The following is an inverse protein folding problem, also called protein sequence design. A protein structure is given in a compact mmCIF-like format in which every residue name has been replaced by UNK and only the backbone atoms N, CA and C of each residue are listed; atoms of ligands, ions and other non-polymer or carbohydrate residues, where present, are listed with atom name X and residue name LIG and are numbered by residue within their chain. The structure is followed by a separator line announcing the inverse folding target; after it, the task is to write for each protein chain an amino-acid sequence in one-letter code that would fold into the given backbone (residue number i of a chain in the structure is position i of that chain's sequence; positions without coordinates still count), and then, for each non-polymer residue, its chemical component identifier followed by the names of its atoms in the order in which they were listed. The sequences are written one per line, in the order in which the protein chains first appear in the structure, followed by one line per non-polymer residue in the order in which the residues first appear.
data_IF_347601853560
#
_entry.id   IF_347601853560
#
_cell.length_a   1.000
_cell.length_b   1.000
_cell.length_c   1.000
_cell.angle_alpha   90.00
_cell.angle_beta   90.00
_cell.angle_gamma   90.00
#
_symmetry.space_group_name_H-M   'P 1'
#
loop_
_entity.id
_entity.type
_entity.pdbx_description
1 polymer ?
#
# COMPACT_ATOMS: atom_id res chain seq x y z
N UNK A 1 -4.55 -8.88 8.74
CA UNK A 1 -3.47 -9.17 9.73
C UNK A 1 -3.42 -10.45 10.17
N UNK A 2 -4.30 -10.82 11.15
CA UNK A 2 -4.17 -12.21 12.42
C UNK A 2 -3.82 -13.49 11.95
N UNK A 3 -3.96 -13.56 9.99
CA UNK A 3 -3.56 -14.49 9.42
C UNK A 3 -1.91 -14.74 9.36
N UNK A 4 -1.47 -13.73 8.86
CA UNK A 4 0.16 -13.58 8.65
C UNK A 4 0.40 -13.50 10.36
N UNK A 5 -0.30 -13.19 11.42
CA UNK A 5 0.50 -12.94 12.91
C UNK A 5 0.55 -15.05 13.40
N UNK A 6 -0.23 -15.05 12.62
CA UNK A 6 -0.50 -16.48 13.05
C UNK A 6 0.74 -17.55 12.32
N UNK A 7 0.45 -17.17 11.06
CA UNK A 7 1.55 -17.86 10.03
C UNK A 7 2.89 -17.59 10.75
N UNK A 8 3.16 -16.60 10.88
CA UNK A 8 5.07 -16.51 11.34
C UNK A 8 5.15 -16.58 12.92
N UNK A 9 4.19 -17.26 13.27
CA UNK A 9 4.52 -18.26 14.89
C UNK A 9 4.52 -16.81 15.84
N UNK A 10 3.75 -15.40 15.45
CA UNK A 10 3.22 -14.69 16.64
C UNK A 10 2.09 -14.80 17.40
N UNK A 11 1.57 -14.22 18.35
CA UNK A 11 0.43 -14.30 19.15
C UNK A 11 -0.37 -13.45 17.90
N UNK A 12 -1.46 -13.94 18.20
CA UNK A 12 -2.84 -13.40 17.18
C UNK A 12 -2.98 -11.52 17.78
N UNK A 13 -2.83 -11.05 16.39
CA UNK A 13 -2.59 -9.91 16.65
C UNK A 13 -3.15 -9.37 15.10
N UNK A 14 -3.97 -8.05 15.12
CA UNK A 14 -4.06 -7.48 13.57
C UNK A 14 -3.21 -6.51 13.78
N UNK A 15 -2.37 -6.32 14.81
CA UNK A 15 -0.61 -5.44 14.46
C UNK A 15 0.72 -6.33 14.35
N UNK A 16 0.69 -7.18 13.64
CA UNK A 16 1.92 -8.20 13.94
C UNK A 16 3.15 -7.43 14.02
N UNK A 17 4.50 -8.09 14.47
CA UNK A 17 5.39 -7.85 13.76
C UNK A 17 5.97 -8.21 12.89
N UNK A 18 5.57 -9.34 12.35
CA UNK A 18 5.87 -9.98 11.10
C UNK A 18 6.19 -8.92 9.46
N UNK A 19 5.30 -7.93 9.66
CA UNK A 19 5.29 -6.92 9.15
C UNK A 19 4.90 -5.43 8.81
N UNK A 20 5.61 -4.52 8.28
CA UNK A 20 5.63 -2.91 8.15
C UNK A 20 4.41 -2.14 8.72
N UNK A 21 4.75 -1.70 9.73
CA UNK A 21 3.42 -0.94 10.25
C UNK A 21 2.53 -0.62 9.05
N UNK A 22 3.04 0.71 7.97
CA UNK A 22 2.15 1.21 7.11
C UNK A 22 1.51 0.13 6.11
N UNK A 23 2.30 -1.05 5.55
CA UNK A 23 1.70 -2.24 4.91
C UNK A 23 0.76 -3.10 5.81
N UNK A 24 1.20 -3.42 6.83
CA UNK A 24 -0.24 -3.87 7.67
C UNK A 24 -1.79 -2.85 7.86
N UNK A 25 -1.29 -2.01 7.75
CA UNK A 25 -2.50 -0.96 7.57
C UNK A 25 -3.23 -0.87 6.15
N UNK A 26 -2.27 -0.89 5.38
CA UNK A 26 -2.61 -1.11 3.85
C UNK A 26 -3.97 -2.55 3.88
N UNK A 27 -2.91 -3.47 3.95
CA UNK A 27 -3.90 -4.52 3.70
C UNK A 27 -4.73 -4.64 4.85
N UNK A 28 -4.91 -3.88 5.95
CA UNK A 28 -6.14 -3.73 6.95
C UNK A 28 -7.34 -3.24 6.06
N UNK A 29 -7.40 -1.95 5.47
CA UNK A 29 -7.75 -1.37 4.71
C UNK A 29 -8.53 -1.58 3.40
N UNK A 30 -7.91 -2.58 2.70
CA UNK A 30 -7.97 -3.26 1.11
C UNK A 30 -8.78 -4.60 1.80
N UNK A 31 -8.67 -5.40 2.86
CA UNK A 31 -9.42 -6.24 3.46
C UNK A 31 -11.14 -5.49 3.77
N UNK A 32 -10.80 -4.46 4.51
CA UNK A 32 -12.48 -3.93 5.22
C UNK A 32 -13.02 -3.24 4.17
N UNK A 33 -12.23 -3.41 2.56
CA UNK A 33 -12.96 -2.29 1.47
C UNK A 33 -13.43 -3.42 0.08
N UNK A 34 -12.60 -5.00 0.27
CA UNK A 34 -12.96 -5.63 -0.56
C UNK A 34 -14.25 -6.15 -0.72
N UNK A 35 -14.78 -6.44 -1.66
CA UNK A 35 -16.30 -7.28 -1.47
C UNK A 35 -15.85 -8.88 -1.30
N UNK A 36 -17.12 -9.75 -0.17
CA UNK A 36 -17.08 -10.99 0.22
C UNK A 36 -16.51 -11.77 -1.14
N UNK A 37 -17.25 -11.48 -2.16
CA UNK A 37 -16.77 -12.72 -3.44
C UNK A 37 -15.45 -12.31 -3.95
N UNK A 38 -14.94 -11.29 -3.41
CA UNK A 38 -13.52 -11.04 -4.03
C UNK A 38 -12.09 -11.67 -2.81
N UNK A 39 -12.73 -11.16 -1.49
CA UNK A 39 -12.00 -11.39 -0.34
C UNK A 39 -11.09 -13.01 -0.32
N UNK A 40 -11.47 -14.11 -0.54
CA UNK A 40 -10.88 -15.34 -0.69
C UNK A 40 -9.79 -14.70 -1.67
N UNK A 41 -9.76 -14.42 -2.72
CA UNK A 41 -8.55 -13.94 -3.74
C UNK A 41 -7.00 -12.99 -2.70
N UNK A 42 -7.73 -12.62 -1.64
CA UNK A 42 -6.42 -12.03 -0.67
C UNK A 42 -5.62 -12.83 -0.35
N UNK A 43 -6.56 -14.36 0.33
CA UNK A 43 -5.88 -15.44 0.88
C UNK A 43 -3.93 -15.19 0.58
N UNK A 44 -4.12 -15.24 -0.57
CA UNK A 44 -3.31 -15.78 -1.50
C UNK A 44 -1.41 -14.78 -1.57
N UNK A 45 -1.83 -13.76 -0.78
CA UNK A 45 -1.11 -12.17 -0.47
C UNK A 45 -0.16 -13.08 0.66
N UNK A 46 -1.06 -13.55 1.67
CA UNK A 46 -1.01 -13.68 2.84
C UNK A 46 0.83 -13.81 3.51
N UNK A 47 1.14 -14.87 2.52
CA UNK A 47 2.20 -15.27 2.52
C UNK A 47 2.80 -14.39 2.68
N UNK A 48 2.66 -13.56 1.38
CA UNK A 48 3.91 -12.61 1.14
C UNK A 48 4.42 -10.99 1.91
N UNK A 49 3.36 -10.99 2.60
CA UNK A 49 3.43 -9.88 3.69
C UNK A 49 4.58 -10.00 5.00
N UNK A 50 4.63 -11.59 5.35
CA UNK A 50 5.50 -11.97 6.70
C UNK A 50 7.08 -11.84 6.00
N UNK A 51 7.96 -11.22 6.74
CA UNK A 51 9.53 -11.14 6.47
C UNK A 51 9.63 -9.45 6.24
N UNK A 52 8.32 -8.85 5.92
CA UNK A 52 8.04 -7.64 5.02
C UNK A 52 8.74 -6.38 6.44
N UNK A 53 9.75 -6.88 6.84
CA UNK A 53 10.39 -5.79 8.26
C UNK A 53 11.35 -5.17 7.94
N UNK A 54 10.71 -3.76 8.49
CA UNK A 54 12.38 -2.78 8.43
C UNK A 54 12.33 -1.45 8.69
N UNK A 55 13.24 -0.66 9.07
CA UNK A 55 13.24 0.75 9.31
C UNK A 55 13.66 1.82 8.03
N UNK A 56 13.47 0.90 7.09
CA UNK A 56 14.07 1.51 5.58
C UNK A 56 13.50 2.83 5.31
N UNK A 57 13.86 3.97 5.39
CA UNK A 57 13.36 5.16 5.87
C UNK A 57 12.59 5.56 4.13
N UNK A 58 12.42 4.76 2.90
CA UNK A 58 11.70 4.67 1.69
C UNK A 58 10.55 4.15 1.98
N UNK A 59 10.48 2.66 2.67
CA UNK A 59 9.05 2.28 2.78
C UNK A 59 8.00 3.12 2.64
N UNK A 60 7.60 4.00 3.64
CA UNK A 60 6.75 4.63 4.24
C UNK A 60 6.27 5.39 2.67
N UNK A 61 7.03 5.91 1.76
CA UNK A 61 6.96 6.89 1.15
C UNK A 61 6.67 5.53 -0.52
N UNK A 62 7.57 4.75 -0.54
CA UNK A 62 7.14 3.57 -2.01
C UNK A 62 5.68 3.41 -1.58
N UNK A 63 4.93 2.65 -0.53
CA UNK A 63 3.73 2.89 -0.17
C UNK A 63 3.00 3.40 -0.47
N UNK A 64 3.15 4.75 -0.11
CA UNK A 64 2.63 6.01 -0.09
C UNK A 64 2.02 6.31 -1.53
N UNK A 65 3.17 6.00 -2.48
CA UNK A 65 3.47 6.48 -4.03
C UNK A 65 2.35 5.55 -4.29
N UNK A 66 2.46 4.07 -4.19
CA UNK A 66 1.80 3.33 -4.91
C UNK A 66 0.29 3.17 -4.35
N UNK A 67 0.08 3.77 -3.76
CA UNK A 67 -1.49 3.78 -3.05
C UNK A 67 -1.83 5.61 -3.81
N UNK A 68 -1.05 6.12 -3.84
CA UNK A 68 -1.70 7.84 -4.95
C UNK A 68 -1.42 7.58 -6.34
N UNK A 69 -0.71 6.84 -6.62
CA UNK A 69 -0.58 6.95 -8.42
C UNK A 69 -1.47 5.86 -8.57
N UNK A 70 -1.73 4.64 -7.74
CA UNK A 70 -2.78 3.62 -8.38
C UNK A 70 -4.20 4.30 -7.88
N UNK A 71 -4.28 5.21 -7.25
CA UNK A 71 -5.69 5.77 -6.92
C UNK A 71 -5.88 7.14 -7.75
N UNK A 72 -5.22 7.74 -8.41
CA UNK A 72 -4.97 9.08 -8.54
C UNK A 72 -6.30 9.26 -10.38
N UNK A 73 -5.74 8.04 -11.08
CA UNK A 73 -7.11 8.06 -12.40
C UNK A 73 -8.37 8.27 -11.94
N UNK A 74 -8.21 7.01 -11.13
CA UNK A 74 -9.98 6.65 -10.44
C UNK A 74 -10.78 6.94 -9.61
N UNK A 75 -10.26 7.63 -8.78
CA UNK A 75 -11.10 8.65 -7.28
C UNK A 75 -11.15 9.57 -7.96
N UNK A 76 -12.77 10.01 -7.31
CA UNK A 76 -13.34 11.42 -7.42
C UNK A 76 -12.66 12.56 -7.61
N UNK A 77 -12.94 13.72 -8.07
CA UNK A 77 -11.78 14.85 -8.95
C UNK A 77 -11.59 15.49 -7.59
N UNK A 78 -12.50 15.82 -6.60
CA UNK A 78 -12.18 16.35 -4.93
C UNK A 78 -10.81 15.47 -4.30
N UNK A 79 -10.89 14.47 -4.81
CA UNK A 79 -9.55 13.29 -4.27
C UNK A 79 -8.00 13.26 -4.80
N UNK A 80 -8.36 13.35 -6.42
CA UNK A 80 -7.53 13.05 -7.17
C UNK A 80 -6.55 15.04 -7.30
N UNK A 81 -6.65 15.77 -6.43
CA UNK A 81 -5.97 16.97 -5.72
C UNK A 81 -5.20 16.05 -4.39
N UNK A 82 -5.67 15.81 -3.87
CA UNK A 82 -4.82 15.13 -2.54
C UNK A 82 -4.08 13.98 -2.98
N UNK A 83 -4.54 12.81 -3.90
CA UNK A 83 -3.53 12.03 -4.39
C UNK A 83 -2.06 12.62 -5.60
N UNK A 84 -2.31 13.90 -6.35
CA UNK A 84 -1.50 14.50 -6.80
C UNK A 84 -0.59 15.34 -5.57
N UNK A 85 -1.09 16.01 -4.46
CA UNK A 85 -0.39 16.18 -3.75
C UNK A 85 0.41 15.06 -2.57
N UNK A 86 -0.24 13.77 -2.71
CA UNK A 86 0.34 12.96 -2.07
C UNK A 86 1.86 12.45 -3.12
N UNK A 87 1.67 12.13 -4.20
CA UNK A 87 2.46 12.03 -5.37
C UNK A 87 3.56 12.90 -4.89
N UNK A 88 3.59 14.10 -5.08
CA UNK A 88 4.50 15.01 -4.79
C UNK A 88 5.37 14.90 -3.46
N UNK A 89 4.55 14.96 -2.37
CA UNK A 89 4.95 15.02 -1.23
C UNK A 89 6.10 13.32 -1.14
N UNK A 90 5.76 12.25 -1.59
CA UNK A 90 6.80 10.74 -1.48
C UNK A 90 7.85 11.42 -2.88
N UNK A 91 7.72 11.64 -3.56
CA UNK A 91 8.35 11.37 -4.96
C UNK A 91 9.87 12.69 -3.92
N UNK A 92 9.27 14.01 -3.52
CA UNK A 92 10.27 14.61 -2.65
C UNK A 92 11.27 14.13 -1.42
N UNK A 93 10.14 13.37 -0.69
CA UNK A 93 11.10 12.43 0.45
C UNK A 93 11.98 11.24 0.06
N UNK A 94 11.41 10.50 -1.18
CA UNK A 94 12.32 8.96 -1.54
C UNK A 94 13.59 10.50 -1.83
N UNK A 95 13.54 11.32 -2.76
CA UNK A 95 14.32 12.14 -3.59
C UNK A 95 15.86 12.73 -1.85
N UNK A 96 14.80 13.10 -0.98
CA UNK A 96 15.21 13.38 0.05
C UNK A 96 16.31 12.67 0.83
N UNK A 97 15.89 11.44 0.86
CA UNK A 97 16.24 10.08 1.70
C UNK A 97 17.38 9.43 0.61
N UNK A 98 16.97 8.95 -0.33
CA UNK A 98 18.08 9.08 -1.64
C UNK A 98 19.52 10.12 -1.83
N UNK A 99 19.18 10.75 -1.24
CA UNK A 99 20.45 11.73 -1.84
C UNK A 99 20.18 11.78 -2.96
N UNK A 100 19.64 11.88 -4.36
CA UNK A 100 19.22 12.45 -5.33
C UNK A 100 18.54 14.02 -5.45
N UNK A 101 18.95 14.48 -6.75
CA UNK A 101 17.88 15.57 -7.20
C UNK A 101 16.35 15.30 -6.86
N UNK A 102 15.37 16.49 -6.51
CA UNK A 102 14.24 16.30 -6.69
C UNK A 102 13.92 16.23 -8.40
N UNK A 103 12.87 14.96 -8.54
CA UNK A 103 11.88 14.36 -9.67
C UNK A 103 11.33 13.43 -9.13
N UNK A 104 10.34 13.30 -10.85
CA UNK A 104 9.26 12.31 -10.75
C UNK A 104 9.96 10.95 -11.41
N UNK A 105 9.59 10.12 -10.97
CA UNK A 105 9.42 8.72 -11.14
C UNK A 105 8.62 8.48 -12.44
N UNK A 106 8.93 7.53 -13.51
CA UNK A 106 8.07 7.07 -14.92
C UNK A 106 6.54 6.54 -14.22
N UNK A 107 6.62 5.64 -13.10
CA UNK A 107 5.19 5.69 -12.13
C UNK A 107 4.47 7.26 -12.19
N UNK A 108 4.61 7.75 -11.66
CA UNK A 108 4.01 9.15 -10.95
C UNK A 108 4.03 10.37 -12.25
N UNK A 109 4.95 10.05 -13.20
CA UNK A 109 4.69 10.86 -14.30
C UNK A 109 3.42 10.18 -15.29
N UNK A 110 3.49 8.75 -15.30
CA UNK A 110 2.39 8.22 -16.09
C UNK A 110 0.94 8.45 -15.31
N UNK A 111 1.18 8.54 -13.98
CA UNK A 111 -0.27 9.10 -13.40
C UNK A 111 -0.72 10.35 -13.07
N UNK A 112 0.34 11.12 -13.97
CA UNK A 112 -0.12 12.74 -13.63
C UNK A 112 -0.15 12.96 -15.41
N UNK A 113 0.05 11.75 -16.38
CA UNK A 113 -0.66 12.48 -17.46
C UNK A 113 -2.15 11.90 -17.73
N UNK A 114 -2.39 11.53 -17.13
CA UNK A 114 -3.99 10.73 -17.17
C UNK A 114 -4.84 11.71 -16.31
N UNK A 115 -4.33 12.88 -15.33
CA UNK A 115 -5.21 13.74 -14.61
C UNK A 115 -4.03 14.85 -14.97
N UNK A 116 -4.24 15.59 -15.92
CA UNK A 116 -3.85 16.87 -15.88
C UNK A 116 -3.57 17.85 -15.27
N UNK A 117 -4.81 18.19 -15.09
CA UNK A 117 -5.59 19.21 -14.39
C UNK A 117 -5.04 19.29 -13.13
N UNK A 118 -4.99 18.01 -12.20
CA UNK A 118 -5.32 17.81 -10.56
C UNK A 118 -3.30 17.64 -10.61
N UNK A 119 -2.76 17.55 -11.83
CA UNK A 119 -1.54 17.65 -11.79
C UNK A 119 -0.67 18.70 -11.60
N UNK A 120 -1.23 19.52 -12.61
CA UNK A 120 -1.07 21.42 -12.71
C UNK A 120 -1.50 21.63 -11.50
N UNK A 121 -2.88 22.08 -10.80
CA UNK A 121 -3.21 22.28 -9.44
C UNK A 121 -2.01 21.78 -8.82
N UNK A 122 -1.32 20.31 -8.37
CA UNK A 122 -0.81 20.40 -7.35
C UNK A 122 0.92 20.83 -7.29
N UNK A 123 1.23 21.05 -8.69
CA UNK A 123 2.57 21.60 -8.96
C UNK A 123 2.24 23.03 -8.33
N UNK A 124 1.41 23.62 -8.95
CA UNK A 124 0.92 25.08 -8.37
C UNK A 124 1.55 25.18 -6.81
N UNK A 125 0.41 24.23 -6.04
CA UNK A 125 0.44 24.37 -4.77
C UNK A 125 1.74 23.82 -3.90
N UNK A 126 2.73 22.99 -4.73
CA UNK A 126 3.49 22.23 -4.07
C UNK A 126 4.99 23.20 -4.34
N UNK A 127 4.82 24.02 -4.68
CA UNK A 127 6.05 25.65 -4.83
C UNK A 127 6.32 25.60 -3.37
N UNK A 128 6.11 25.61 -2.45
CA UNK A 128 6.61 26.08 -1.05
C UNK A 128 6.28 24.68 0.12
N UNK A 129 5.84 23.30 -0.43
CA UNK A 129 5.63 22.20 0.51
C UNK A 129 6.69 21.62 0.89
N UNK A 130 7.39 21.86 2.43
CA UNK A 130 8.43 21.25 2.67
C UNK A 130 7.82 20.32 3.93
N UNK A 131 7.98 18.97 3.58
CA UNK A 131 7.69 17.85 4.00
C UNK A 131 9.00 17.24 4.95
N UNK A 132 8.97 16.93 5.95
CA UNK A 132 9.99 15.97 6.61
C UNK A 132 9.95 14.89 6.47
N UNK A 133 10.65 13.72 6.05
CA UNK A 133 10.95 12.13 6.21
C UNK A 133 9.79 11.98 7.58
N UNK A 134 10.33 12.26 8.90
CA UNK A 134 9.29 11.72 9.78
C UNK A 134 7.76 12.19 9.74
N UNK A 135 7.74 13.74 9.47
CA UNK A 135 6.50 14.43 9.40
C UNK A 135 5.68 13.53 8.64
N UNK A 136 6.12 13.27 6.82
CA UNK A 136 5.90 12.33 6.05
C UNK A 136 5.14 10.68 6.64
N UNK A 137 6.38 10.23 7.36
CA UNK A 137 6.12 8.69 8.10
C UNK A 137 4.83 8.53 9.08
N UNK A 138 5.03 9.89 9.47
CA UNK A 138 3.70 10.12 10.99
C UNK A 138 2.16 10.24 10.46
N UNK A 139 2.00 11.04 9.44
CA UNK A 139 1.30 11.40 9.00
C UNK A 139 0.68 11.38 7.78
N UNK A 140 1.81 12.19 6.59
CA UNK A 140 1.07 11.84 5.01
C UNK A 140 1.06 10.64 4.88
N UNK A 141 1.94 9.60 4.73
CA UNK A 141 2.04 8.12 4.41
C UNK A 141 0.50 7.79 4.98
N UNK A 142 0.35 7.52 6.14
CA UNK A 142 -1.25 6.80 6.57
C UNK A 142 -2.21 7.63 6.11
N UNK A 143 -2.31 9.05 5.97
CA UNK A 143 -3.68 9.22 5.44
C UNK A 143 -3.96 9.34 3.68
N UNK A 144 -2.57 9.33 2.88
CA UNK A 144 -2.56 9.01 1.74
C UNK A 144 -3.19 7.41 1.74
N UNK A 145 -2.33 6.53 2.29
CA UNK A 145 -3.31 4.83 2.27
C UNK A 145 -4.58 5.05 2.10
N UNK A 146 -5.39 5.51 3.51
CA UNK A 146 -6.66 5.93 3.88
C UNK A 146 -7.42 6.05 2.95
N UNK A 147 -6.99 7.83 2.54
CA UNK A 147 -7.86 8.36 1.09
C UNK A 147 -7.98 7.29 -0.21
N UNK A 148 -6.41 6.61 -0.45
CA UNK A 148 -6.37 6.17 -1.80
C UNK A 148 -7.45 4.51 -1.84
N UNK A 149 -7.37 4.49 -0.76
CA UNK A 149 -8.13 2.86 -0.95
C UNK A 149 -9.90 3.01 -0.19
N UNK A 150 -9.86 4.21 0.58
CA UNK A 150 -11.45 4.64 0.62
C UNK A 150 -11.64 4.97 -1.13
N UNK A 151 -10.82 5.74 -1.88
CA UNK A 151 -11.58 6.49 -2.75
C UNK A 151 -11.34 5.08 -4.13
N UNK A 152 -10.54 4.38 -4.25
CA UNK A 152 -10.82 3.06 -4.92
C UNK A 152 -12.21 2.37 -4.68
N UNK A 153 -12.26 2.28 -3.78
CA UNK A 153 -13.70 1.77 -3.12
C UNK A 153 -14.68 2.05 -3.31
N UNK A 154 -14.80 3.66 -3.76
CA UNK A 154 -16.20 4.72 -4.03
C UNK A 154 -15.84 5.24 -5.15
N UNK A 155 -15.11 4.73 -6.29
CA UNK A 155 -14.60 4.87 -7.41
C UNK A 155 -15.91 4.33 -8.72
N UNK A 156 -16.24 5.23 -9.55
CA UNK A 156 -17.09 4.99 -10.72
C UNK A 156 -16.73 4.15 -11.73
N UNK A 157 -16.02 3.30 -11.11
CA UNK A 157 -15.69 2.05 -11.32
C UNK A 157 -16.51 0.60 -11.60
N UNK A 158 -16.17 -0.40 -12.87
CA UNK A 158 -17.16 -1.33 -12.93
C UNK A 158 -17.28 -2.04 -11.95
N UNK A 159 -15.71 -2.22 -11.36
CA UNK A 159 -15.51 -3.18 -10.42
C UNK A 159 -14.31 -2.35 -9.67
N UNK A 160 -14.21 -2.53 -8.39
CA UNK A 160 -12.84 -1.89 -7.62
C UNK A 160 -11.79 -3.44 -7.17
N UNK A 161 -12.65 -4.14 -6.80
CA UNK A 161 -11.80 -5.31 -6.31
C UNK A 161 -10.56 -5.81 -6.67
N UNK A 162 -10.30 -5.93 -7.79
CA UNK A 162 -8.40 -6.14 -8.93
C UNK A 162 -8.22 -4.85 -8.70
N UNK A 163 -8.19 -3.89 -8.82
CA UNK A 163 -7.64 -2.66 -8.41
C UNK A 163 -6.96 -2.67 -7.13
N UNK A 164 -7.93 -2.74 -5.82
CA UNK A 164 -7.87 -3.12 -4.33
C UNK A 164 -6.62 -4.09 -3.90
N UNK A 165 -6.81 -5.24 -5.04
CA UNK A 165 -6.31 -6.89 -4.73
C UNK A 165 -4.86 -5.98 -5.52
N UNK A 166 -4.65 -5.62 -6.30
CA UNK A 166 -3.33 -4.98 -7.07
C UNK A 166 -2.98 -4.29 -6.47
N UNK A 167 -3.57 -3.42 -5.70
CA UNK A 167 -2.85 -2.41 -5.24
C UNK A 167 -1.84 -3.24 -4.12
N UNK A 168 -2.31 -3.75 -3.13
CA UNK A 168 -1.52 -4.20 -2.14
C UNK A 168 -0.69 -5.27 -2.73
N UNK A 169 -0.62 -6.06 -3.69
CA UNK A 169 0.58 -6.57 -4.21
C UNK A 169 1.63 -6.02 -4.70
N UNK A 170 1.19 -4.76 -5.30
CA UNK A 170 2.25 -3.87 -5.90
C UNK A 170 2.83 -3.40 -5.04
N UNK A 171 2.54 -3.05 -3.69
CA UNK A 171 3.30 -2.46 -1.88
C UNK A 171 3.76 -3.35 -1.78
N UNK A 172 3.03 -4.75 -1.39
CA UNK A 172 4.10 -5.56 -1.65
C UNK A 172 5.26 -6.16 -2.22
N UNK A 173 5.25 -6.06 -3.65
CA UNK A 173 6.21 -5.92 -4.47
C UNK A 173 7.31 -4.51 -3.99
N UNK A 174 7.01 -3.88 -4.25
CA UNK A 174 7.76 -2.53 -3.85
C UNK A 174 9.00 -2.59 -2.59
N UNK A 175 7.73 -3.15 -1.25
CA UNK A 175 8.63 -3.34 -0.06
C UNK A 175 9.65 -4.45 -0.10
N UNK A 176 9.09 -5.88 -1.00
CA UNK A 176 10.44 -7.01 -1.08
C UNK A 176 11.13 -6.48 -1.81
N UNK A 177 11.01 -5.58 -3.08
CA UNK A 177 12.47 -5.05 -3.78
C UNK A 177 13.37 -4.15 -2.74
N UNK A 178 12.80 -3.13 -2.16
CA UNK A 178 13.52 -2.94 -1.38
C UNK A 178 14.00 -3.29 -0.11
N UNK A 179 13.71 -4.01 0.71
CA UNK A 179 13.82 -4.84 1.76
C UNK A 179 15.30 -6.08 1.21
N UNK A 180 15.20 -6.98 0.13
CA UNK A 180 15.59 -8.13 0.13
C UNK A 180 16.08 -7.81 -1.72
N UNK A 181 16.30 -6.71 -2.49
CA UNK A 181 16.20 -6.72 -4.14
C UNK A 181 15.73 -7.28 -4.70
N UNK A 182 16.26 -7.60 -6.22
CA UNK A 182 15.68 -8.77 -6.72
C UNK A 182 15.77 -9.79 -6.54
N UNK A 183 14.38 -10.93 -6.79
CA UNK A 183 14.50 -12.02 -5.89
C UNK A 183 14.86 -13.41 -5.99
N UNK A 184 15.52 -13.61 -5.04
CA UNK A 184 16.35 -14.60 -4.85
C UNK A 184 15.81 -15.70 -3.79
N UNK A 185 15.14 -14.98 -2.91
CA UNK A 185 14.78 -16.36 -1.61
C UNK A 185 13.47 -15.92 -1.03
N UNK A 186 12.18 -16.78 -1.38
CA UNK A 186 10.86 -16.84 -1.05
C UNK A 186 11.00 -17.71 0.08
N UNK A 187 10.51 -16.80 1.02
CA UNK A 187 10.77 -17.75 2.22
C UNK A 187 9.65 -18.94 2.27
N UNK A 188 9.62 -19.58 2.36
CA UNK A 188 9.17 -21.21 2.08
C UNK A 188 8.43 -21.05 3.34
N UNK A 189 6.95 -20.63 3.18
CA UNK A 189 5.65 -20.89 4.51
C UNK A 189 5.55 -22.57 4.53
N UNK A 190 5.50 -22.72 5.91
CA UNK A 190 5.36 -24.24 6.05
C UNK A 190 4.00 -24.31 6.26
N UNK A 191 3.46 -25.42 4.70
CA UNK A 191 2.39 -26.28 4.34
C UNK A 191 1.13 -26.69 5.54
N UNK A 192 1.31 -27.07 6.45
CA UNK A 192 0.88 -27.63 7.50
C UNK A 192 0.26 -26.62 8.26
N UNK A 193 1.03 -25.25 8.55
CA UNK A 193 0.31 -24.14 9.21
C UNK A 193 -0.63 -23.46 8.05
N UNK A 194 -0.24 -23.45 6.54
CA UNK A 194 -0.83 -23.14 5.93
C UNK A 194 -2.76 -23.59 5.74
N UNK A 195 -2.49 -24.71 5.92
CA UNK A 195 -3.76 -25.60 5.67
C UNK A 195 -4.68 -25.59 6.77
N UNK A 196 -3.94 -25.36 8.03
CA UNK A 196 -4.69 -24.87 9.56
C UNK A 196 -5.15 -23.68 9.35
N UNK A 197 -4.66 -22.60 9.16
CA UNK A 197 -5.13 -21.39 8.53
C UNK A 197 -6.40 -21.24 7.85
N UNK A 198 -6.00 -22.20 6.92
CA UNK A 198 -7.58 -22.29 5.70
C UNK A 198 -9.04 -23.14 6.22
N UNK A 199 -8.52 -23.28 7.24
CA UNK A 199 -9.59 -24.29 8.06
C UNK A 199 -9.76 -23.72 9.33
N UNK A 200 -9.35 -22.24 9.56
CA UNK A 200 -10.14 -21.17 11.01
C UNK A 200 -10.86 -20.53 10.11
N UNK A 201 -10.69 -19.79 9.17
CA UNK A 201 -11.74 -19.52 7.97
C UNK A 201 -12.68 -19.97 7.57
N UNK A 202 -12.84 -21.12 7.70
CA UNK A 202 -14.36 -21.75 7.14
C UNK A 202 -15.01 -22.53 8.25
N UNK A 203 -14.18 -22.08 9.60
CA UNK A 203 -15.08 -22.26 10.95
C UNK A 203 -15.89 -21.51 11.34
N UNK A 204 -16.19 -20.02 10.77
CA UNK A 204 -17.18 -19.28 11.08
C UNK A 204 -18.42 -19.18 10.75
N UNK A 205 -18.74 -19.77 9.24
CA UNK A 205 -19.81 -19.79 8.64
C UNK A 205 -21.06 -20.65 9.59
N UNK A 206 -20.96 -21.29 10.28
CA UNK A 206 -22.49 -21.54 11.43
C UNK A 206 -22.33 -21.46 12.74
N UNK A 207 -23.01 -20.58 13.38
CA UNK A 207 -23.61 -20.57 14.60
C UNK A 207 -24.43 -19.23 14.31
#
# INVERSE_FOLDING_TARGET
MEFASYLAGERWSDHPSCTHPLLAGLARLVNDHISDDARPGLAELVPSVIGLTGDDPRLDARIALRCATTALPVVAHDRQLAMAVSILSAEHVLAQVEGRPAGLEARSRAAFEQVPDAAHWAQTFGRGLRISARGFRRYAAPNTVQLAVRGIAQACVPDPDPLLRDLLAGAIADCRALLHGDPAEETSVDPVRWAEACRLTRGRQSA
#
